data_IF_804576091264
#
_entry.id   IF_804576091264
#
_cell.length_a   1.000
_cell.length_b   1.000
_cell.length_c   1.000
_cell.angle_alpha   90.00
_cell.angle_beta   90.00
_cell.angle_gamma   90.00
#
_symmetry.space_group_name_H-M   'P 1'
#
loop_
_entity.id
_entity.type
_entity.pdbx_description
1 polymer ?
#
# COMPACT_ATOMS: atom_id res chain seq x y z
N UNK A 1 -36.94 15.91 38.20
CA UNK A 1 -34.88 15.82 37.93
C UNK A 1 -34.94 14.64 36.76
N UNK A 2 -35.84 13.91 36.69
CA UNK A 2 -35.85 12.44 35.62
C UNK A 2 -35.72 13.25 34.13
N UNK A 3 -35.89 14.26 33.43
CA UNK A 3 -36.19 15.01 32.10
C UNK A 3 -35.10 15.45 31.79
N UNK A 4 -34.74 16.25 32.82
CA UNK A 4 -32.55 16.57 32.43
C UNK A 4 -31.88 15.65 32.18
N UNK A 5 -31.88 14.76 32.84
CA UNK A 5 -31.20 13.42 32.89
C UNK A 5 -31.15 12.54 31.20
N UNK A 6 -32.09 12.55 30.82
CA UNK A 6 -32.52 11.96 29.67
C UNK A 6 -32.13 12.92 28.17
N UNK A 7 -32.30 14.13 28.79
CA UNK A 7 -31.23 15.14 27.54
C UNK A 7 -29.96 15.33 27.67
N UNK A 8 -29.70 15.21 28.54
CA UNK A 8 -27.94 15.01 28.97
C UNK A 8 -27.39 13.97 28.17
N UNK A 9 -28.31 12.71 28.61
CA UNK A 9 -27.67 10.94 27.73
C UNK A 9 -28.03 11.18 26.26
N UNK A 10 -29.12 12.19 25.80
CA UNK A 10 -29.31 12.64 24.03
C UNK A 10 -28.08 13.40 23.59
N UNK A 11 -27.58 14.30 24.24
CA UNK A 11 -26.39 15.29 23.79
C UNK A 11 -25.38 14.33 23.78
N UNK A 12 -24.91 14.10 25.26
CA UNK A 12 -23.92 13.09 24.93
C UNK A 12 -23.70 11.64 23.98
N UNK A 13 -25.03 11.22 23.45
CA UNK A 13 -25.11 10.65 22.67
C UNK A 13 -24.78 11.59 21.40
N UNK A 14 -25.20 12.44 20.96
CA UNK A 14 -25.17 13.49 19.68
C UNK A 14 -23.97 13.79 19.73
N UNK A 15 -23.38 14.16 20.67
CA UNK A 15 -21.62 14.59 20.43
C UNK A 15 -20.45 13.12 20.06
N UNK A 16 -20.75 12.34 21.03
CA UNK A 16 -20.25 10.68 20.23
C UNK A 16 -20.55 10.41 18.63
N UNK A 17 -21.56 10.42 18.36
CA UNK A 17 -22.15 10.39 16.77
C UNK A 17 -21.90 11.32 15.52
N UNK A 18 -21.66 12.72 16.21
CA UNK A 18 -20.89 13.85 15.40
C UNK A 18 -19.27 13.44 15.23
N UNK A 19 -18.51 13.00 15.96
CA UNK A 19 -17.18 12.76 16.70
C UNK A 19 -16.71 11.53 15.45
N UNK A 20 -18.17 10.52 15.23
CA UNK A 20 -17.30 9.09 14.50
C UNK A 20 -18.39 8.83 13.79
N UNK A 21 -19.34 9.88 12.82
CA UNK A 21 -18.99 9.23 11.49
C UNK A 21 -17.66 9.66 10.71
N UNK A 22 -17.15 8.64 10.30
CA UNK A 22 -15.58 7.63 10.30
C UNK A 22 -15.34 9.12 9.03
N UNK A 23 -14.09 10.06 10.03
CA UNK A 23 -13.48 10.80 9.22
C UNK A 23 -12.62 10.68 8.69
N UNK A 24 -12.06 8.53 8.26
CA UNK A 24 -11.69 8.26 7.16
C UNK A 24 -12.05 8.15 6.08
N UNK A 25 -14.00 8.64 6.47
CA UNK A 25 -13.99 8.69 4.74
C UNK A 25 -13.68 9.57 3.78
N UNK A 26 -13.21 10.74 4.44
CA UNK A 26 -12.48 11.69 3.78
C UNK A 26 -11.17 11.85 3.67
N UNK A 27 -10.26 10.91 4.36
CA UNK A 27 -9.12 10.99 4.55
C UNK A 27 -8.53 10.53 2.90
N UNK A 28 -8.10 11.41 2.52
CA UNK A 28 -6.91 10.88 1.43
C UNK A 28 -6.05 9.76 0.95
N UNK A 29 -5.79 8.50 0.30
CA UNK A 29 -4.62 7.47 0.61
C UNK A 29 -3.94 7.99 -0.63
N UNK A 30 -2.49 8.61 0.43
CA UNK A 30 -1.46 8.91 0.34
C UNK A 30 -0.30 7.57 -0.03
N UNK A 31 0.19 7.55 -1.50
CA UNK A 31 1.24 6.99 -2.07
C UNK A 31 2.33 7.32 -2.65
N UNK A 32 3.30 8.05 -1.53
CA UNK A 32 4.58 8.48 -2.27
C UNK A 32 5.98 7.64 -1.83
N UNK A 33 6.82 7.77 -2.75
CA UNK A 33 8.37 7.74 -2.48
C UNK A 33 8.91 8.74 -1.11
N UNK A 34 9.78 8.29 -0.32
CA UNK A 34 10.43 9.31 0.74
C UNK A 34 11.56 8.74 0.99
N UNK A 35 12.36 9.71 1.40
CA UNK A 35 13.81 9.09 1.77
C UNK A 35 14.32 7.88 1.93
N UNK A 36 15.15 7.96 1.16
CA UNK A 36 15.74 6.41 1.72
C UNK A 36 16.62 5.78 2.95
N UNK A 37 16.43 4.62 3.23
CA UNK A 37 17.13 3.75 4.16
C UNK A 37 18.03 3.10 4.43
N UNK A 38 18.48 2.81 5.41
CA UNK A 38 19.46 1.45 5.25
C UNK A 38 19.17 0.30 6.10
N UNK A 39 19.00 -1.20 5.70
CA UNK A 39 18.46 -2.27 6.45
C UNK A 39 19.57 -3.19 6.06
N UNK A 40 20.05 -3.87 6.79
CA UNK A 40 21.14 -5.03 6.71
C UNK A 40 22.09 -4.71 5.95
N UNK A 41 22.66 -3.44 5.98
CA UNK A 41 23.32 -2.85 5.33
C UNK A 41 23.15 -2.40 3.87
N UNK A 42 21.95 -2.49 3.30
CA UNK A 42 21.57 -2.24 2.09
C UNK A 42 20.84 -0.72 1.77
N UNK A 43 21.14 0.03 1.06
CA UNK A 43 20.23 0.96 1.19
C UNK A 43 19.00 0.61 -0.35
N UNK A 44 17.67 1.28 0.79
CA UNK A 44 16.27 0.25 0.37
C UNK A 44 15.31 1.90 0.02
N UNK A 45 14.63 1.22 -0.45
CA UNK A 45 13.72 2.61 -1.17
C UNK A 45 12.26 2.62 0.25
N UNK A 46 11.94 3.86 0.64
CA UNK A 46 11.19 3.83 1.48
C UNK A 46 9.47 4.45 0.83
N UNK A 47 8.72 3.61 1.02
CA UNK A 47 7.08 4.46 0.80
C UNK A 47 6.30 4.64 1.38
N UNK A 48 5.24 5.55 1.96
CA UNK A 48 3.78 5.68 2.81
C UNK A 48 3.37 5.37 1.94
N UNK A 49 2.17 4.04 1.99
CA UNK A 49 1.06 3.91 1.67
C UNK A 49 0.28 3.88 2.98
N UNK A 50 -0.30 4.69 2.94
CA UNK A 50 -1.38 5.27 4.18
C UNK A 50 -2.18 6.26 3.82
N UNK A 51 -3.59 6.36 4.84
CA UNK A 51 -4.06 7.34 4.64
C UNK A 51 -3.49 8.89 5.12
N UNK A 52 -3.32 9.65 4.39
CA UNK A 52 -3.11 10.81 4.76
C UNK A 52 -3.25 11.54 6.22
N UNK A 53 -1.94 11.97 6.47
CA UNK A 53 -1.98 12.26 7.92
C UNK A 53 -0.77 13.63 7.28
N UNK A 54 -1.32 14.75 8.33
CA UNK A 54 0.00 16.13 8.57
C UNK A 54 1.00 15.60 9.13
N UNK A 55 1.08 14.96 9.85
CA UNK A 55 1.90 14.34 10.71
C UNK A 55 2.65 13.34 10.24
N UNK A 56 3.72 13.05 9.07
CA UNK A 56 4.21 12.16 8.15
C UNK A 56 4.62 10.61 9.17
N UNK A 57 5.71 11.36 10.20
CA UNK A 57 5.74 10.11 11.20
C UNK A 57 5.35 9.17 11.83
N UNK A 58 3.96 9.83 11.46
CA UNK A 58 2.48 8.81 12.38
C UNK A 58 1.70 7.72 11.19
N UNK A 59 2.71 8.05 9.76
CA UNK A 59 2.13 7.34 8.96
C UNK A 59 2.89 5.74 8.61
N UNK A 60 2.07 4.72 8.21
CA UNK A 60 3.33 3.84 7.89
C UNK A 60 3.82 3.67 7.09
N UNK A 61 4.89 3.58 6.94
CA UNK A 61 6.39 3.21 6.13
C UNK A 61 6.90 1.99 5.45
N UNK A 62 6.52 1.05 4.12
CA UNK A 62 6.87 0.62 3.68
C UNK A 62 8.10 0.08 3.37
N UNK A 63 8.98 -0.50 2.77
CA UNK A 63 10.20 -0.54 2.84
C UNK A 63 10.33 -1.88 1.43
N UNK A 64 10.97 -1.20 0.30
CA UNK A 64 10.97 -1.92 -0.91
C UNK A 64 12.50 -1.67 -1.49
N UNK A 65 12.84 -3.36 -1.73
CA UNK A 65 14.24 -3.58 -2.64
C UNK A 65 13.65 -3.83 -3.82
N UNK A 66 14.13 -2.89 -4.61
CA UNK A 66 14.19 -3.40 -6.10
C UNK A 66 15.63 -3.86 -6.52
N UNK A 67 15.45 -4.86 -7.20
CA UNK A 67 16.59 -6.03 -7.91
C UNK A 67 16.77 -6.11 -9.35
N UNK A 68 17.37 -5.34 -10.02
CA UNK A 68 17.33 -5.52 -11.66
C UNK A 68 18.10 -7.06 -12.11
N UNK A 69 19.01 -7.51 -11.11
CA UNK A 69 19.38 -8.47 -11.90
C UNK A 69 18.77 -9.80 -11.82
N UNK A 70 18.06 -9.97 -10.26
CA UNK A 70 16.74 -10.79 -10.07
C UNK A 70 15.37 -10.36 -10.76
N UNK A 71 15.67 -9.20 -11.07
CA UNK A 71 14.21 -8.46 -11.81
C UNK A 71 12.96 -9.16 -10.52
N UNK A 72 13.09 -8.65 -9.66
CA UNK A 72 12.54 -8.68 -8.62
C UNK A 72 11.97 -7.28 -7.71
N UNK A 73 11.41 -7.04 -7.69
CA UNK A 73 10.42 -5.51 -6.66
C UNK A 73 10.16 -6.67 -4.94
N UNK A 74 11.01 -6.66 -4.08
CA UNK A 74 10.58 -7.83 -2.90
C UNK A 74 9.95 -5.96 -1.91
N UNK A 75 9.29 -6.76 -1.04
CA UNK A 75 8.69 -6.28 0.22
C UNK A 75 8.93 -6.72 1.62
N UNK A 76 10.21 -5.93 2.53
CA UNK A 76 10.15 -6.33 3.32
C UNK A 76 9.09 -6.37 4.69
N UNK A 77 9.06 -7.31 4.95
CA UNK A 77 8.20 -7.77 6.38
C UNK A 77 9.17 -7.72 7.90
N UNK A 78 8.32 -6.34 8.52
CA UNK A 78 9.69 -5.95 9.95
C UNK A 78 9.50 -6.92 11.02
N UNK A 79 7.95 -8.14 10.79
CA UNK A 79 7.86 -9.02 11.51
C UNK A 79 8.40 -9.87 11.54
N UNK A 80 9.07 -10.34 10.52
CA UNK A 80 9.99 -11.78 10.09
C UNK A 80 10.94 -11.56 10.03
N UNK A 81 11.28 -9.88 10.23
CA UNK A 81 12.43 -9.47 9.66
C UNK A 81 13.27 -9.79 8.40
N UNK A 82 12.70 -10.09 7.42
CA UNK A 82 12.61 -10.66 6.06
C UNK A 82 11.85 -10.10 4.79
N UNK A 83 12.89 -9.90 3.69
CA UNK A 83 12.19 -9.74 2.30
C UNK A 83 11.29 -10.85 2.04
N UNK A 84 9.96 -10.38 1.26
CA UNK A 84 9.74 -11.43 0.49
C UNK A 84 9.23 -10.95 -0.96
N UNK A 85 9.21 -11.88 -1.62
CA UNK A 85 8.56 -11.08 -3.19
C UNK A 85 7.89 -10.86 -3.40
N UNK A 86 7.67 -9.22 -4.05
CA UNK A 86 6.33 -9.14 -4.50
C UNK A 86 5.88 -9.00 -5.41
N UNK A 87 6.41 -8.40 -6.25
CA UNK A 87 6.83 -8.30 -8.00
C UNK A 87 7.51 -8.95 -8.75
N UNK A 88 7.66 -10.48 -9.49
CA UNK A 88 8.11 -10.68 -10.32
C UNK A 88 7.88 -10.27 -11.40
N UNK A 89 9.16 -10.03 -11.78
CA UNK A 89 8.91 -9.32 -13.15
C UNK A 89 9.03 -10.12 -14.88
N UNK A 90 9.92 -11.45 -14.30
CA UNK A 90 10.58 -12.53 -15.37
C UNK A 90 9.39 -13.66 -15.52
N UNK A 91 8.46 -13.56 -14.83
CA UNK A 91 7.57 -14.96 -13.92
C UNK A 91 6.67 -14.98 -15.76
N UNK A 92 5.55 -15.96 -15.71
CA UNK A 92 5.26 -16.33 -16.88
C UNK A 92 3.59 -15.75 -16.66
N UNK A 93 3.04 -14.88 -17.96
CA UNK A 93 1.56 -14.74 -17.94
C UNK A 93 0.62 -15.61 -17.56
N UNK A 94 -0.40 -14.89 -16.92
CA UNK A 94 -1.55 -15.42 -15.92
C UNK A 94 -0.86 -16.60 -14.89
N UNK A 95 0.54 -16.31 -14.51
CA UNK A 95 0.65 -16.87 -13.21
C UNK A 95 0.33 -15.44 -11.72
N UNK A 96 0.03 -16.55 -10.50
CA UNK A 96 0.05 -15.74 -9.18
C UNK A 96 1.58 -15.73 -9.05
N UNK A 97 1.77 -14.25 -8.82
CA UNK A 97 3.03 -14.02 -8.29
C UNK A 97 3.63 -13.81 -7.19
N UNK A 98 2.54 -13.51 -6.41
CA UNK A 98 2.33 -12.87 -4.82
C UNK A 98 1.34 -13.29 -3.70
N UNK A 99 1.13 -14.10 -3.17
CA UNK A 99 0.20 -14.56 -2.13
C UNK A 99 -0.24 -13.91 -1.07
N UNK A 100 -1.17 -13.40 -0.40
CA UNK A 100 -1.28 -13.09 1.19
C UNK A 100 -0.38 -11.31 1.24
N UNK A 101 -0.78 -10.96 0.45
CA UNK A 101 0.47 -9.33 0.11
C UNK A 101 -0.62 -8.61 1.68
N UNK A 102 -0.10 -7.87 2.82
CA UNK A 102 -0.50 -6.34 2.92
C UNK A 102 1.14 -5.51 2.30
N UNK A 103 0.46 -4.47 2.20
CA UNK A 103 0.82 -3.05 1.49
C UNK A 103 0.54 -1.58 1.85
N UNK A 104 1.11 -1.15 3.10
CA UNK A 104 0.32 -0.01 3.68
C UNK A 104 -1.60 -0.60 4.43
N UNK A 105 -2.08 0.79 3.21
CA UNK A 105 -3.85 0.42 3.95
C UNK A 105 -4.33 -0.58 3.09
N UNK A 106 -3.48 -1.55 2.18
CA UNK A 106 -4.11 -2.33 1.29
C UNK A 106 -3.98 -3.49 2.34
N UNK A 107 -4.93 -4.62 2.56
CA UNK A 107 -4.77 -5.65 3.30
C UNK A 107 -4.97 -6.90 2.52
N UNK A 108 -4.71 -7.81 2.56
CA UNK A 108 -4.78 -9.63 2.26
C UNK A 108 -5.09 -9.47 0.81
N UNK A 109 -4.33 -9.64 -0.12
CA UNK A 109 -4.31 -9.66 -1.69
C UNK A 109 -3.01 -10.57 -2.14
N UNK A 110 -3.69 -11.11 -3.50
CA UNK A 110 -3.02 -11.54 -4.50
C UNK A 110 -2.56 -10.99 -5.31
N UNK A 111 -1.31 -10.86 -5.99
CA UNK A 111 -1.01 -10.15 -7.10
C UNK A 111 -0.75 -11.54 -8.77
N UNK A 112 -1.52 -11.45 -9.62
CA UNK A 112 -1.63 -11.80 -10.74
C UNK A 112 -1.11 -11.33 -11.59
N UNK A 113 -0.11 -12.58 -12.48
CA UNK A 113 0.52 -11.28 -13.50
C UNK A 113 -0.10 -11.69 -15.00
N UNK A 114 -0.79 -10.39 -15.35
CA UNK A 114 -1.49 -10.68 -16.38
C UNK A 114 -0.71 -10.90 -17.65
N UNK A 115 0.06 -9.48 -18.18
CA UNK A 115 0.99 -9.43 -18.91
C UNK A 115 2.42 -9.05 -18.15
N UNK A 116 3.60 -8.59 -18.94
CA UNK A 116 4.94 -7.92 -18.43
C UNK A 116 4.56 -6.85 -17.95
N UNK A 117 3.21 -6.28 -18.56
CA UNK A 117 3.22 -4.72 -17.59
C UNK A 117 2.40 -4.43 -16.35
N UNK A 118 1.13 -5.50 -16.62
CA UNK A 118 0.20 -5.85 -15.24
C UNK A 118 0.25 -6.52 -15.04
N UNK A 119 0.04 -6.23 -13.25
CA UNK A 119 -0.24 -7.30 -12.55
C UNK A 119 -1.71 -6.97 -11.52
N UNK A 120 -2.63 -7.69 -11.64
CA UNK A 120 -4.23 -7.76 -11.36
C UNK A 120 -4.01 -8.15 -9.78
N UNK A 121 -4.91 -7.16 -9.00
CA UNK A 121 -4.55 -7.39 -7.34
C UNK A 121 -6.02 -7.70 -7.25
N UNK A 122 -6.04 -9.24 -6.58
CA UNK A 122 -7.43 -10.06 -6.28
C UNK A 122 -7.66 -10.27 -5.17
N UNK A 123 -8.76 -9.92 -4.29
CA UNK A 123 -8.89 -10.86 -2.53
C UNK A 123 -8.34 -11.91 -2.58
N UNK A 124 -7.21 -12.21 -1.48
CA UNK A 124 -6.40 -13.43 -1.29
C UNK A 124 -7.64 -14.95 -0.57
N UNK A 125 -8.99 -14.15 -0.40
CA UNK A 125 -10.37 -14.87 0.40
C UNK A 125 -11.32 -14.91 -0.72
N UNK A 126 -10.96 -14.23 -1.60
CA UNK A 126 -12.27 -14.22 -2.44
C UNK A 126 -13.04 -13.41 -2.71
N UNK A 127 -12.97 -12.62 -1.43
CA UNK A 127 -14.08 -11.24 -1.16
C UNK A 127 -13.20 -10.30 -0.82
N UNK A 128 -12.95 -8.81 -1.16
CA UNK A 128 -12.64 -7.83 -0.49
C UNK A 128 -13.63 -7.85 0.90
N UNK A 129 -12.99 -7.30 2.02
CA UNK A 129 -14.23 -6.82 2.87
C UNK A 129 -14.90 -5.78 2.40
N UNK A 130 -16.09 -5.06 2.86
CA UNK A 130 -16.65 -3.49 2.26
C UNK A 130 -15.89 -2.43 3.25
N UNK A 131 -14.81 -2.95 4.12
CA UNK A 131 -14.49 -1.47 5.25
C UNK A 131 -12.70 -1.38 4.66
N UNK A 132 -11.96 -2.28 3.72
CA UNK A 132 -10.95 -2.34 3.26
C UNK A 132 -10.94 -1.52 1.94
N UNK A 133 -9.79 -1.10 1.97
CA UNK A 133 -9.09 -0.22 0.62
C UNK A 133 -8.99 -1.46 -0.06
N UNK A 134 -8.94 -1.23 -1.94
CA UNK A 134 -8.81 -1.77 -3.04
C UNK A 134 -7.62 -1.87 -3.79
N UNK A 135 -6.89 -2.25 -3.55
CA UNK A 135 -5.17 -2.45 -4.89
C UNK A 135 -5.90 -3.17 -6.00
N UNK A 136 -6.19 -2.46 -6.39
CA UNK A 136 -6.92 -2.87 -8.03
C UNK A 136 -6.14 -3.55 -9.03
N UNK A 137 -4.61 -2.96 -9.46
CA UNK A 137 -3.71 -3.63 -10.20
C UNK A 137 -2.55 -2.71 -9.94
N UNK A 138 -1.41 -3.40 -10.88
CA UNK A 138 0.00 -2.42 -10.60
C UNK A 138 0.36 -2.53 -11.97
N UNK A 139 0.92 -1.55 -12.55
CA UNK A 139 1.58 -1.06 -13.76
C UNK A 139 2.86 -0.80 -13.71
N UNK A 140 3.58 -1.32 -14.70
CA UNK A 140 5.21 -1.15 -14.92
C UNK A 140 5.07 -0.48 -15.59
N UNK A 141 5.45 1.12 -15.47
CA UNK A 141 5.70 1.74 -16.12
C UNK A 141 6.86 2.45 -17.23
N UNK A 142 8.15 2.15 -16.23
CA UNK A 142 9.24 2.07 -16.67
C UNK A 142 9.94 0.79 -15.91
N UNK A 143 11.06 0.22 -16.52
CA UNK A 143 12.03 -0.54 -16.48
C UNK A 143 13.15 -0.78 -16.66
N UNK A 144 14.14 -0.38 -15.95
CA UNK A 144 15.96 0.28 -16.31
C UNK A 144 16.66 -0.46 -15.23
N UNK A 145 18.30 -0.54 -15.49
CA UNK A 145 19.58 -1.58 -14.26
C UNK A 145 18.97 -0.43 -13.49
N UNK A 146 18.60 0.58 -12.94
CA UNK A 146 18.53 1.79 -12.38
C UNK A 146 17.11 1.86 -11.70
N UNK A 147 16.56 1.87 -12.41
CA UNK A 147 14.71 2.51 -11.92
C UNK A 147 13.72 1.46 -12.13
N UNK A 148 12.77 1.32 -11.64
CA UNK A 148 11.63 0.44 -11.67
C UNK A 148 10.73 1.97 -11.16
N UNK A 149 10.06 2.16 -12.46
CA UNK A 149 8.42 3.09 -11.95
C UNK A 149 7.10 2.21 -12.57
N UNK A 150 6.38 2.16 -11.47
CA UNK A 150 5.21 1.34 -11.04
C UNK A 150 4.36 2.77 -11.26
N UNK A 151 3.02 2.37 -11.28
CA UNK A 151 1.74 2.98 -11.23
C UNK A 151 0.84 1.97 -10.66
N UNK A 152 0.62 2.64 -9.08
CA UNK A 152 -0.77 2.04 -7.79
C UNK A 152 -1.57 2.14 -8.65
N UNK A 153 -2.89 1.37 -9.11
CA UNK A 153 -4.28 1.70 -9.32
C UNK A 153 -5.11 0.94 -8.49
N UNK A 154 -5.60 2.13 -7.38
CA UNK A 154 -6.31 1.34 -6.15
C UNK A 154 -8.35 1.82 -6.27
N UNK A 155 -8.80 1.59 -5.61
CA UNK A 155 -9.91 2.17 -5.28
C UNK A 155 -10.62 2.15 -3.80
N UNK A 156 -11.13 2.78 -3.15
CA UNK A 156 -11.11 3.18 -1.86
C UNK A 156 -13.01 2.39 -1.65
N UNK A 157 -12.98 2.32 -0.32
CA UNK A 157 -14.36 1.21 -0.10
C UNK A 157 -15.50 1.98 -0.53
N UNK A 158 -15.26 3.12 -1.54
CA UNK A 158 -16.91 3.77 -2.20
C UNK A 158 -16.79 3.49 -3.14
N UNK A 159 -15.69 2.87 -4.52
CA UNK A 159 -15.21 2.46 -5.21
C UNK A 159 -14.65 3.59 -6.08
N UNK A 160 -14.41 4.89 -5.58
CA UNK A 160 -13.27 5.66 -6.11
C UNK A 160 -12.53 5.72 -6.66
N UNK A 161 -11.76 5.50 -7.87
CA UNK A 161 -10.68 4.83 -8.49
C UNK A 161 -9.48 6.43 -8.06
N UNK A 162 -8.64 5.81 -7.73
CA UNK A 162 -7.29 6.56 -8.28
C UNK A 162 -5.98 5.88 -8.45
N UNK A 163 -5.19 6.16 -8.79
CA UNK A 163 -3.51 6.60 -8.91
C UNK A 163 -2.86 7.24 -8.88
N UNK A 164 -1.26 6.06 -8.11
CA UNK A 164 -0.11 6.90 -8.14
C UNK A 164 1.05 6.66 -8.60
N UNK A 165 1.97 6.81 -8.65
CA UNK A 165 3.18 6.53 -9.41
C UNK A 165 4.30 6.71 -7.71
N UNK A 166 5.34 5.07 -8.00
CA UNK A 166 6.36 4.94 -7.23
C UNK A 166 7.39 4.86 -8.50
N UNK A 167 8.63 5.38 -7.77
CA UNK A 167 10.04 5.36 -8.55
C UNK A 167 11.00 4.96 -7.57
N UNK A 168 11.28 3.62 -8.08
CA UNK A 168 11.81 2.70 -6.84
C UNK A 168 13.67 2.54 -7.65
N UNK A 169 14.38 2.52 -7.19
CA UNK A 169 15.65 3.03 -7.38
C UNK A 169 16.63 1.31 -6.98
N UNK A 170 17.24 0.65 -7.73
CA UNK A 170 18.04 0.29 -7.70
C UNK A 170 19.35 0.39 -7.16
N UNK A 171 19.54 0.10 -5.54
CA UNK A 171 20.97 1.18 -5.15
C UNK A 171 22.07 0.84 -5.36
N UNK A 172 22.34 -0.58 -6.20
CA UNK A 172 23.69 -0.87 -6.06
C UNK A 172 24.51 -0.03 -7.21
N UNK A 173 23.74 0.69 -8.24
CA UNK A 173 23.94 1.60 -9.38
C UNK A 173 24.27 2.40 -9.09
N UNK A 174 24.38 3.17 -7.78
CA UNK A 174 24.18 4.72 -7.70
C UNK A 174 25.76 4.93 -6.88
N UNK A 175 27.10 5.28 -7.63
CA UNK A 175 27.92 5.42 -6.90
C UNK A 175 28.03 6.37 -5.77
N UNK A 176 28.64 5.59 -4.58
CA UNK A 176 28.55 6.68 -3.30
C UNK A 176 29.54 7.70 -4.35
#
# INVERSE_FOLDING_TARGET
>A
MKKNKILFFLVLICVNFVKAQDLKLFTPILISDIKSIMINGEMNNQAIVDYFNPDVDKMQKEILKYSSDSSVLYLYNSESSSYKAFICLNKKNKETVSTENNFGVFRSFNLIKKNDRLFDAVSATGSYPSHFERLNSIEIMEKSQKFLIIKINFSDTYGYKGYSVLVLQDYKYIKH
#
